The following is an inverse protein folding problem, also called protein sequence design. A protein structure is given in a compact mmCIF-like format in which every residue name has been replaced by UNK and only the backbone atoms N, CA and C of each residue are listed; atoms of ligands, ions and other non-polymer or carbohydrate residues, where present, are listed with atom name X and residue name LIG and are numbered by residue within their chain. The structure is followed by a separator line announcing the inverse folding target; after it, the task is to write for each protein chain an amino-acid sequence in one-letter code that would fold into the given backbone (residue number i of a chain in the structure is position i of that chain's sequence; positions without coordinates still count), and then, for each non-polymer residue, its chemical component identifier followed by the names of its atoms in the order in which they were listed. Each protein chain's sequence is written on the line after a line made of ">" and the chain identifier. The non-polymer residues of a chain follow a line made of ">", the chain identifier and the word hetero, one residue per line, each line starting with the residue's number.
data_IF_627094377853
#
_entry.id   IF_627094377853
#
_cell.length_a   1.000
_cell.length_b   1.000
_cell.length_c   1.000
_cell.angle_alpha   90.00
_cell.angle_beta   90.00
_cell.angle_gamma   90.00
#
_symmetry.space_group_name_H-M   'P 1'
#
loop_
_entity.id
_entity.type
_entity.pdbx_description
1 polymer ?
#
# COMPACT_ATOMS: atom_id res chain seq x y z
N UNK A 1 16.54 29.69 18.70
CA UNK A 1 15.35 29.03 17.89
C UNK A 1 15.59 28.04 17.04
N UNK A 2 16.84 28.59 15.66
CA UNK A 2 17.20 28.28 14.66
C UNK A 2 17.26 26.19 14.79
N UNK A 3 18.20 25.91 15.84
CA UNK A 3 18.65 24.85 15.83
C UNK A 3 17.50 23.61 16.35
N UNK A 4 16.85 24.04 16.88
CA UNK A 4 15.23 23.55 17.27
C UNK A 4 14.26 22.97 15.93
N UNK A 5 14.39 24.35 14.97
CA UNK A 5 13.60 23.99 14.02
C UNK A 5 14.19 23.19 12.68
N UNK A 6 15.83 23.18 12.70
CA UNK A 6 16.74 22.42 12.26
C UNK A 6 16.42 20.76 12.28
N UNK A 7 16.02 20.73 13.69
CA UNK A 7 15.87 19.44 14.08
C UNK A 7 14.77 19.03 14.24
N UNK A 8 13.26 19.65 13.87
CA UNK A 8 12.38 19.62 13.48
C UNK A 8 12.01 19.10 11.76
N UNK A 9 12.85 20.01 11.07
CA UNK A 9 13.13 19.45 9.99
C UNK A 9 13.74 18.24 9.21
N UNK A 10 14.24 17.81 9.92
CA UNK A 10 15.29 16.94 9.89
C UNK A 10 14.51 15.25 10.70
N UNK A 11 13.12 15.74 11.43
CA UNK A 11 12.19 14.90 11.68
C UNK A 11 11.22 14.43 10.52
N UNK A 12 10.65 15.72 10.23
CA UNK A 12 10.10 15.81 9.25
C UNK A 12 10.64 14.96 7.83
N UNK A 13 11.47 14.63 7.40
CA UNK A 13 12.35 14.16 6.36
C UNK A 13 12.25 13.02 6.60
N UNK A 14 13.06 12.55 7.64
CA UNK A 14 13.09 10.88 8.13
C UNK A 14 11.63 10.11 7.77
N UNK A 15 10.59 11.27 8.30
CA UNK A 15 9.24 10.80 8.34
C UNK A 15 8.64 10.58 7.29
N UNK A 16 9.05 11.80 5.94
CA UNK A 16 9.16 11.94 4.13
C UNK A 16 9.42 10.17 3.50
N UNK A 17 10.76 9.79 4.08
CA UNK A 17 11.74 8.84 3.74
C UNK A 17 10.25 7.11 3.86
N UNK A 18 9.86 7.48 5.13
CA UNK A 18 9.30 6.08 5.60
C UNK A 18 8.16 5.72 5.17
N UNK A 19 7.69 7.17 5.00
CA UNK A 19 6.51 7.13 4.48
C UNK A 19 6.09 6.54 2.75
N UNK A 20 7.39 7.53 2.14
CA UNK A 20 8.25 7.19 1.22
C UNK A 20 8.60 5.47 0.73
N UNK A 21 9.10 4.31 1.75
CA UNK A 21 9.50 3.47 1.63
C UNK A 21 7.71 2.69 1.76
N UNK A 22 6.76 3.01 2.78
CA UNK A 22 6.06 2.14 3.14
C UNK A 22 4.88 2.44 1.87
N UNK A 23 4.91 3.11 1.13
CA UNK A 23 4.13 3.28 -0.41
C UNK A 23 4.89 2.64 -1.46
N UNK A 24 6.39 2.44 -1.41
CA UNK A 24 6.94 1.39 -2.41
C UNK A 24 6.55 -0.09 -2.05
N UNK A 25 6.84 -0.52 -0.88
CA UNK A 25 6.23 -2.08 -0.31
C UNK A 25 4.61 -2.85 -0.76
N UNK A 26 3.78 -1.63 0.00
CA UNK A 26 2.15 -1.52 -0.42
C UNK A 26 1.92 -1.55 -1.95
N UNK A 27 3.23 -1.26 -2.82
CA UNK A 27 2.84 -1.02 -4.40
C UNK A 27 3.17 -2.40 -4.89
N UNK A 28 4.65 -2.63 -4.68
CA UNK A 28 4.97 -3.99 -4.52
C UNK A 28 4.26 -5.36 -4.34
N UNK A 29 3.30 -5.09 -3.13
CA UNK A 29 2.41 -6.24 -2.72
C UNK A 29 0.82 -6.02 -3.39
N UNK A 30 0.75 -5.11 -3.95
CA UNK A 30 -0.44 -4.81 -5.36
C UNK A 30 -0.09 -5.33 -6.21
N UNK A 31 0.64 -4.96 -6.71
CA UNK A 31 1.43 -5.92 -8.36
C UNK A 31 1.71 -7.14 -7.98
N UNK A 32 1.57 -8.18 -6.87
CA UNK A 32 2.25 -9.18 -6.94
C UNK A 32 0.60 -9.69 -6.83
N UNK A 33 -0.45 -9.58 -6.00
CA UNK A 33 -1.90 -9.23 -6.06
C UNK A 33 -2.76 -9.54 -7.62
N UNK A 34 -2.31 -8.49 -8.11
CA UNK A 34 -2.74 -8.23 -9.52
C UNK A 34 -2.58 -9.04 -10.39
N UNK A 35 -1.09 -9.50 -10.26
CA UNK A 35 -0.17 -10.33 -11.23
C UNK A 35 -0.89 -12.05 -10.81
N UNK A 36 -1.32 -12.27 -9.61
CA UNK A 36 -1.82 -13.36 -9.43
C UNK A 36 -3.60 -13.42 -9.53
N UNK A 37 -4.14 -12.65 -9.39
CA UNK A 37 -5.73 -12.18 -9.95
C UNK A 37 -5.50 -12.38 -11.46
N UNK A 38 -5.04 -11.83 -12.20
CA UNK A 38 -4.51 -12.27 -13.34
C UNK A 38 -4.46 -13.64 -14.39
N UNK A 39 -3.25 -14.36 -13.48
CA UNK A 39 -3.56 -15.76 -13.48
C UNK A 39 -4.49 -16.50 -13.96
N UNK A 40 -5.19 -16.42 -11.93
CA UNK A 40 -6.42 -16.80 -11.95
C UNK A 40 -7.89 -16.71 -12.86
N UNK A 41 -7.62 -15.38 -13.28
CA UNK A 41 -8.65 -15.04 -14.48
C UNK A 41 -8.24 -15.28 -15.90
N UNK A 42 -7.35 -15.90 -15.98
CA UNK A 42 -6.26 -16.03 -17.39
C UNK A 42 -6.51 -17.32 -17.52
N UNK A 43 -6.81 -18.61 -16.72
CA UNK A 43 -7.44 -19.48 -16.95
C UNK A 43 -8.35 -19.95 -17.34
N UNK A 44 -8.68 -20.73 -18.69
CA UNK A 44 -9.67 -20.93 -19.41
C UNK A 44 -10.94 -21.48 -18.27
N UNK A 45 -12.27 -21.10 -17.91
CA UNK A 45 -13.18 -21.77 -17.19
C UNK A 45 -13.68 -23.43 -17.20
N UNK A 46 -13.48 -24.33 -18.33
CA UNK A 46 -13.36 -25.42 -18.84
C UNK A 46 -12.02 -25.86 -18.07
N UNK A 47 -11.23 -25.67 -18.11
CA UNK A 47 -9.32 -25.87 -17.62
C UNK A 47 -9.57 -25.67 -15.96
N UNK A 48 -10.40 -25.03 -15.43
CA UNK A 48 -10.61 -24.74 -14.12
C UNK A 48 -11.13 -25.58 -13.45
N UNK A 49 -12.82 -25.76 -14.08
CA UNK A 49 -13.96 -26.28 -13.82
C UNK A 49 -13.33 -27.99 -13.87
N UNK A 50 -12.64 -28.45 -14.63
CA UNK A 50 -12.06 -29.53 -14.61
C UNK A 50 -10.90 -30.15 -13.42
N UNK A 51 -9.98 -28.98 -13.07
CA UNK A 51 -9.03 -28.68 -12.07
C UNK A 51 -9.92 -28.80 -10.55
N UNK A 52 -11.08 -27.81 -10.70
CA UNK A 52 -11.89 -27.84 -9.30
C UNK A 52 -12.93 -29.52 -8.83
N UNK A 53 -13.18 -30.03 -10.50
CA UNK A 53 -13.47 -31.13 -10.28
C UNK A 53 -12.84 -31.99 -10.03
N UNK A 54 -11.37 -32.18 -10.09
CA UNK A 54 -10.68 -33.63 -9.82
C UNK A 54 -10.53 -33.32 -8.62
N UNK A 55 -10.02 -31.82 -8.30
CA UNK A 55 -9.06 -31.67 -6.63
C UNK A 55 -11.19 -32.00 -5.80
N UNK A 56 -12.01 -31.64 -6.05
CA UNK A 56 -13.27 -32.09 -5.49
C UNK A 56 -13.26 -33.14 -5.56
N UNK A 57 -13.35 -34.66 -6.46
CA UNK A 57 -13.04 -35.59 -6.35
C UNK A 57 -12.54 -36.55 -5.21
N UNK A 58 -11.29 -35.88 -5.11
CA UNK A 58 -10.17 -36.13 -4.23
C UNK A 58 -10.61 -35.43 -2.64
N UNK A 59 -11.40 -34.93 -2.76
CA UNK A 59 -11.94 -33.93 -1.20
C UNK A 59 -13.04 -34.35 -1.38
N UNK A 60 -14.06 -35.14 -1.70
CA UNK A 60 -15.68 -35.12 -1.12
C UNK A 60 -15.13 -36.36 -0.08
N UNK A 61 -13.82 -36.84 0.46
CA UNK A 61 -13.99 -37.38 1.36
C UNK A 61 -13.44 -36.38 3.01
N UNK A 62 -13.49 -35.11 2.44
CA UNK A 62 -13.04 -34.48 3.55
C UNK A 62 -13.12 -32.64 3.48
N UNK A 63 -14.05 -32.26 4.28
CA UNK A 63 -14.46 -30.73 4.79
C UNK A 63 -15.59 -30.28 3.77
N UNK A 64 -16.99 -30.47 3.93
CA UNK A 64 -18.09 -29.77 3.38
C UNK A 64 -18.50 -28.39 4.19
N UNK A 65 -17.45 -27.51 4.54
CA UNK A 65 -17.33 -26.23 4.73
C UNK A 65 -17.14 -24.98 4.77
N UNK A 66 -16.57 -24.99 3.82
CA UNK A 66 -15.80 -23.70 3.10
C UNK A 66 -16.03 -23.64 1.58
N UNK A 67 -16.25 -22.18 1.06
CA UNK A 67 -16.39 -22.12 -0.44
C UNK A 67 -15.00 -21.97 -0.58
N UNK A 68 -14.24 -23.07 -1.61
CA UNK A 68 -13.59 -23.67 -1.88
C UNK A 68 -13.23 -22.91 -3.78
N UNK A 69 -14.05 -22.24 -3.61
CA UNK A 69 -14.44 -21.39 -5.00
C UNK A 69 -13.45 -20.48 -5.69
N UNK A 70 -13.30 -20.68 -6.55
CA UNK A 70 -12.11 -19.62 -7.22
C UNK A 70 -12.86 -17.81 -7.46
N UNK A 71 -14.21 -17.92 -7.09
CA UNK A 71 -15.25 -16.87 -6.80
C UNK A 71 -14.98 -15.90 -5.72
N UNK A 72 -14.88 -16.94 -4.56
CA UNK A 72 -14.46 -16.43 -3.89
C UNK A 72 -13.01 -15.42 -3.19
N UNK A 73 -12.19 -16.63 -4.01
CA UNK A 73 -10.65 -16.20 -4.06
C UNK A 73 -10.49 -14.86 -4.70
N UNK A 74 -11.14 -15.00 -6.09
CA UNK A 74 -11.07 -13.50 -6.78
C UNK A 74 -11.40 -12.18 -5.83
N UNK A 75 -12.89 -12.80 -5.25
CA UNK A 75 -13.56 -11.67 -4.54
C UNK A 75 -12.78 -10.90 -3.13
N UNK A 76 -11.85 -12.01 -2.79
CA UNK A 76 -10.77 -11.40 -1.82
C UNK A 76 -9.82 -10.73 -1.95
N UNK A 77 -8.78 -11.27 -3.19
CA UNK A 77 -7.68 -10.61 -3.94
C UNK A 77 -8.19 -9.13 -4.12
N UNK A 78 -9.29 -9.02 -4.55
CA UNK A 78 -10.08 -7.99 -5.47
C UNK A 78 -9.95 -6.60 -4.34
N UNK A 79 -10.46 -7.17 -2.81
CA UNK A 79 -10.76 -6.40 -1.74
C UNK A 79 -9.75 -5.60 -1.22
N UNK A 80 -8.33 -6.82 -1.24
CA UNK A 80 -7.15 -6.76 -0.66
C UNK A 80 -6.25 -5.40 -1.57
N UNK A 81 -6.42 -5.69 -3.15
CA UNK A 81 -6.21 -4.75 -3.90
C UNK A 81 -6.82 -3.44 -3.68
N UNK A 82 -8.04 -3.11 -2.86
CA UNK A 82 -8.91 -1.82 -3.04
C UNK A 82 -8.49 -1.51 -2.03
N UNK A 83 -7.98 -2.14 -0.63
CA UNK A 83 -7.57 -1.94 0.55
C UNK A 83 -6.00 -1.42 0.46
N UNK A 84 -4.97 -1.64 -0.56
CA UNK A 84 -3.75 -1.35 -0.64
C UNK A 84 -3.66 0.05 -1.37
N UNK A 85 -4.91 0.24 -2.30
CA UNK A 85 -4.93 1.08 -3.13
C UNK A 85 -5.49 2.79 -1.92
N UNK A 86 -6.27 2.05 -1.10
CA UNK A 86 -7.19 3.37 0.09
C UNK A 86 -5.61 3.84 0.83
N UNK A 87 -5.40 2.65 1.55
CA UNK A 87 -3.60 2.61 2.13
C UNK A 87 -2.31 3.92 1.36
N UNK A 88 -2.58 3.76 0.46
CA UNK A 88 -1.36 4.05 -0.72
C UNK A 88 -1.69 5.85 -0.66
N UNK A 89 -3.10 5.70 -1.09
CA UNK A 89 -3.52 7.24 -1.35
C UNK A 89 -4.18 8.12 0.23
N UNK A 90 -4.12 7.66 1.87
CA UNK A 90 -3.97 8.13 2.69
C UNK A 90 -2.21 8.41 3.23
N UNK A 91 -1.17 7.77 2.52
CA UNK A 91 -0.27 7.77 2.89
C UNK A 91 0.90 8.94 1.84
N UNK A 92 -0.26 9.20 0.56
CA UNK A 92 0.69 10.21 0.09
C UNK A 92 -0.22 11.93 0.53
N UNK A 93 -1.40 11.38 1.20
CA UNK A 93 -2.33 12.49 1.83
C UNK A 93 -1.19 13.07 2.57
N UNK A 94 -0.97 12.08 3.79
CA UNK A 94 0.02 12.36 4.73
C UNK A 94 1.51 12.81 4.65
N UNK A 95 1.88 12.32 3.13
CA UNK A 95 3.58 12.96 2.18
C UNK A 95 3.01 14.44 1.94
N UNK A 96 1.82 14.76 1.48
CA UNK A 96 1.42 16.29 0.98
C UNK A 96 1.74 16.77 2.58
N UNK A 97 0.89 16.52 3.28
CA UNK A 97 1.03 17.50 4.47
C UNK A 97 2.46 17.14 5.10
N UNK A 98 2.83 16.51 4.98
CA UNK A 98 4.72 16.94 5.61
C UNK A 98 5.41 17.72 4.94
N UNK A 99 5.16 18.04 3.77
CA UNK A 99 5.46 18.78 2.55
C UNK A 99 5.62 20.01 2.57
N UNK A 100 4.28 20.53 3.18
CA UNK A 100 3.25 21.43 3.16
C UNK A 100 4.26 21.80 4.77
N UNK A 101 4.13 21.42 5.55
CA UNK A 101 4.47 21.27 7.29
C UNK A 101 6.17 22.03 6.90
N UNK A 102 6.94 21.39 6.23
CA UNK A 102 8.51 21.41 6.11
C UNK A 102 8.33 22.63 5.34
N UNK A 103 7.80 23.13 4.25
CA UNK A 103 8.04 24.59 3.48
C UNK A 103 7.63 25.62 4.77
N UNK A 104 6.52 25.47 5.68
CA UNK A 104 6.45 26.13 6.43
C UNK A 104 7.57 26.58 7.36
N UNK A 105 7.86 25.24 7.64
CA UNK A 105 9.43 25.56 8.68
C UNK A 105 10.73 26.15 8.22
N UNK A 106 10.65 25.69 6.99
CA UNK A 106 11.88 26.41 6.13
C UNK A 106 12.01 27.66 6.20
N UNK A 107 10.39 28.80 5.67
CA UNK A 107 10.24 29.81 5.80
C UNK A 107 10.63 30.54 6.84
N UNK A 108 9.97 29.65 8.12
CA UNK A 108 10.40 30.05 9.78
C UNK A 108 11.94 30.55 9.60
N UNK A 109 12.68 29.77 9.14
CA UNK A 109 13.97 29.00 9.55
C UNK A 109 14.61 30.42 8.75
N UNK A 110 14.72 30.59 7.57
CA UNK A 110 15.17 31.54 6.99
C UNK A 110 14.65 33.20 7.41
N UNK A 111 13.52 33.09 8.03
CA UNK A 111 13.33 34.59 8.37
C UNK A 111 14.16 34.57 9.71
N UNK A 112 14.11 33.68 10.66
CA UNK A 112 15.12 33.86 11.71
C UNK A 112 16.50 34.26 11.51
N UNK A 113 16.96 34.19 10.82
CA UNK A 113 18.57 33.67 10.12
C UNK A 113 18.53 35.32 9.42
N UNK A 114 17.60 35.48 8.63
CA UNK A 114 17.62 37.10 8.18
C UNK A 114 17.74 37.90 8.85
N UNK A 115 16.71 37.55 10.06
CA UNK A 115 16.98 38.61 12.05
C UNK A 115 18.02 39.00 12.43
N UNK A 116 19.16 37.73 12.17
CA UNK A 116 20.36 37.85 13.06
C UNK A 116 21.11 38.30 12.40
N UNK A 117 20.83 38.88 10.95
CA UNK A 117 22.07 39.13 10.15
C UNK A 117 22.22 41.18 10.08
N UNK A 118 21.02 41.24 10.76
CA UNK A 118 20.65 42.79 11.38
C UNK A 118 20.47 43.31 12.53
#
# INVERSE_FOLDING_TARGET
>A
MAHIIEQHLEHIQKLEEEIGSKIADINSLKQELETTLSIVEGVPDDLMELMSRSASISTIIRDISEPNSIDFSKTQKGGQIQAAKDNIKKQEEKLRELKQEKKDWEEILENERKNLDH
#
